data_IF_222608842222
#
_entry.id   IF_222608842222
#
_cell.length_a   1.000
_cell.length_b   1.000
_cell.length_c   1.000
_cell.angle_alpha   90.00
_cell.angle_beta   90.00
_cell.angle_gamma   90.00
#
_symmetry.space_group_name_H-M   'P 1'
#
loop_
_entity.id
_entity.type
_entity.pdbx_description
1 polymer ?
#
# COMPACT_ATOMS: atom_id res chain seq x y z
N UNK A 1 9.15 -43.62 12.13
CA UNK A 1 7.54 -43.03 11.70
C UNK A 1 7.69 -41.77 12.33
N UNK A 2 7.63 -41.47 13.52
CA UNK A 2 7.14 -40.40 14.52
C UNK A 2 9.24 -39.61 14.36
N UNK A 3 10.15 -40.14 14.95
CA UNK A 3 11.46 -39.81 15.02
C UNK A 3 11.96 -39.14 13.67
N UNK A 4 11.45 -39.83 12.65
CA UNK A 4 11.98 -39.09 11.54
C UNK A 4 11.31 -37.58 11.26
N UNK A 5 10.26 -37.54 11.52
CA UNK A 5 9.42 -36.50 10.95
C UNK A 5 10.30 -35.26 12.23
N UNK A 6 10.01 -36.07 13.38
CA UNK A 6 10.70 -34.78 14.40
C UNK A 6 12.53 -34.27 13.97
N UNK A 7 13.46 -35.58 13.71
CA UNK A 7 14.79 -35.13 12.50
C UNK A 7 14.38 -34.60 11.64
N UNK A 8 13.86 -34.54 10.96
CA UNK A 8 13.30 -33.63 9.53
C UNK A 8 13.21 -32.18 9.82
N UNK A 9 12.28 -32.55 10.82
CA UNK A 9 11.62 -30.63 11.37
C UNK A 9 12.74 -29.61 11.91
N UNK A 10 13.69 -30.74 12.63
CA UNK A 10 14.92 -29.98 13.28
C UNK A 10 15.86 -29.43 12.52
N UNK A 11 15.97 -30.68 11.11
CA UNK A 11 16.85 -30.21 10.31
C UNK A 11 16.63 -29.40 9.34
N UNK A 12 14.93 -29.32 9.13
CA UNK A 12 14.87 -28.08 8.23
C UNK A 12 14.66 -26.56 9.30
N UNK A 13 14.59 -26.49 10.55
CA UNK A 13 14.80 -25.45 11.37
C UNK A 13 16.37 -24.92 11.33
N UNK A 14 17.09 -25.92 11.18
CA UNK A 14 18.49 -25.43 11.14
C UNK A 14 18.84 -25.32 9.79
N UNK A 15 18.19 -25.49 8.73
CA UNK A 15 18.22 -25.05 7.34
C UNK A 15 17.95 -23.69 7.58
N UNK A 16 16.73 -23.41 7.44
CA UNK A 16 16.55 -22.15 7.73
C UNK A 16 17.05 -21.09 8.24
N UNK A 17 17.79 -21.61 9.54
CA UNK A 17 18.50 -20.91 11.01
C UNK A 17 19.99 -20.06 10.06
N UNK A 18 20.16 -21.37 9.06
CA UNK A 18 21.81 -21.20 8.19
C UNK A 18 21.30 -20.46 7.25
N UNK A 19 20.30 -20.50 6.30
CA UNK A 19 20.15 -20.13 5.06
C UNK A 19 19.85 -18.40 5.74
N UNK A 20 19.13 -18.18 6.82
CA UNK A 20 18.63 -16.47 7.18
C UNK A 20 19.80 -16.01 7.41
N UNK A 21 20.92 -16.30 7.60
CA UNK A 21 22.38 -15.76 7.89
C UNK A 21 23.02 -15.63 6.63
N UNK A 22 22.88 -15.80 5.55
CA UNK A 22 23.77 -15.14 4.40
C UNK A 22 22.68 -14.04 4.00
N UNK A 23 23.02 -13.72 2.66
CA UNK A 23 22.55 -13.08 1.92
C UNK A 23 21.59 -13.70 0.89
N UNK A 24 20.51 -13.72 0.14
CA UNK A 24 19.86 -14.63 -0.55
C UNK A 24 20.56 -14.06 -2.08
N UNK A 25 20.80 -12.48 -2.68
CA UNK A 25 21.14 -12.18 -3.37
C UNK A 25 22.25 -11.31 -3.19
N UNK A 26 23.03 -10.95 -4.28
CA UNK A 26 24.13 -9.97 -3.89
C UNK A 26 23.87 -8.47 -4.57
N UNK A 27 22.88 -8.12 -4.16
CA UNK A 27 21.76 -6.56 -4.17
C UNK A 27 23.02 -5.51 -3.49
N UNK A 28 23.60 -4.61 -4.17
CA UNK A 28 24.55 -3.91 -3.96
C UNK A 28 23.58 -2.63 -3.21
N UNK A 29 22.32 -2.66 -3.00
CA UNK A 29 21.30 -1.68 -2.90
C UNK A 29 21.00 -2.15 -1.41
N UNK A 30 20.69 -3.10 -1.25
CA UNK A 30 20.22 -3.76 0.08
C UNK A 30 21.80 -3.70 0.94
N UNK A 31 22.75 -4.12 0.36
CA UNK A 31 24.17 -4.20 1.40
C UNK A 31 24.35 -2.52 1.49
N UNK A 32 24.05 -1.56 0.65
CA UNK A 32 24.28 -0.03 1.74
C UNK A 32 23.28 0.18 2.76
N UNK A 33 21.89 -0.49 1.88
CA UNK A 33 20.75 0.24 3.14
C UNK A 33 21.70 -0.55 4.91
N UNK A 34 21.91 -1.62 4.65
CA UNK A 34 21.85 -2.44 6.05
C UNK A 34 23.25 -1.32 6.24
N UNK A 35 24.91 -1.62 5.95
CA UNK A 35 25.57 -0.89 6.08
C UNK A 35 25.52 0.76 6.83
N UNK A 36 24.43 1.20 5.87
CA UNK A 36 24.61 2.46 6.34
C UNK A 36 23.52 2.25 7.63
N UNK A 37 22.88 1.62 7.70
CA UNK A 37 21.89 1.26 9.20
C UNK A 37 22.86 0.61 10.35
N UNK A 38 23.98 0.68 10.17
CA UNK A 38 24.99 0.12 11.01
C UNK A 38 26.28 0.89 11.39
N UNK A 39 26.04 1.77 10.41
CA UNK A 39 27.05 2.49 10.64
C UNK A 39 26.46 4.31 11.15
N UNK A 40 25.02 4.30 10.86
CA UNK A 40 24.25 5.60 11.38
C UNK A 40 24.48 5.44 12.81
N UNK A 41 23.77 4.57 13.60
CA UNK A 41 23.74 4.12 15.12
C UNK A 41 25.20 4.63 16.02
N UNK A 42 26.40 4.70 14.92
CA UNK A 42 27.54 4.77 16.10
C UNK A 42 28.40 5.42 15.41
N UNK A 43 27.79 6.95 15.20
CA UNK A 43 28.67 8.21 15.08
C UNK A 43 29.80 8.75 14.11
N UNK A 44 30.03 7.16 13.43
CA UNK A 44 31.69 7.83 12.58
C UNK A 44 31.53 7.68 11.50
N UNK A 45 32.38 8.53 10.37
CA UNK A 45 32.32 9.27 9.66
C UNK A 45 32.93 8.31 8.22
N UNK A 46 31.82 7.54 7.60
CA UNK A 46 32.67 7.00 6.59
C UNK A 46 31.92 7.91 5.18
N UNK A 47 32.98 8.39 4.57
CA UNK A 47 33.02 8.89 3.05
C UNK A 47 32.17 8.10 2.27
N UNK A 48 32.40 6.96 1.81
CA UNK A 48 32.30 6.47 0.87
C UNK A 48 32.26 4.48 1.09
N UNK A 49 31.29 3.92 0.42
CA UNK A 49 31.61 2.50 0.13
C UNK A 49 31.68 2.22 -1.11
N UNK A 50 32.83 1.33 -1.29
CA UNK A 50 33.86 0.95 -2.54
C UNK A 50 33.26 -0.50 -2.84
N UNK A 51 32.33 -1.00 -3.84
CA UNK A 51 32.30 -2.08 -3.81
C UNK A 51 33.21 -2.59 -4.97
N UNK A 52 33.41 -4.10 -4.73
CA UNK A 52 34.20 -4.56 -5.51
C UNK A 52 32.84 -5.96 -6.65
N UNK A 53 33.54 -6.18 -7.84
CA UNK A 53 32.49 -6.57 -8.85
C UNK A 53 32.17 -8.37 -8.20
N UNK A 54 31.01 -8.60 -8.18
CA UNK A 54 31.11 -9.92 -7.82
C UNK A 54 31.93 -11.34 -7.98
N UNK A 55 32.12 -11.68 -7.30
CA UNK A 55 33.11 -12.70 -7.67
C UNK A 55 32.52 -14.31 -6.77
N UNK A 56 33.69 -14.98 -6.94
CA UNK A 56 33.44 -16.42 -6.18
C UNK A 56 34.68 -16.91 -5.64
N UNK A 57 34.03 -17.74 -4.11
CA UNK A 57 34.85 -18.18 -3.31
C UNK A 57 34.93 -19.61 -3.26
N UNK A 58 36.27 -20.47 -3.12
CA UNK A 58 35.65 -21.84 -3.29
C UNK A 58 35.91 -21.70 -1.51
N UNK A 59 34.59 -22.68 -1.01
CA UNK A 59 34.63 -22.89 0.48
C UNK A 59 34.54 -24.64 0.66
N UNK A 60 35.78 -25.39 0.54
CA UNK A 60 35.88 -27.07 0.64
C UNK A 60 35.43 -27.38 -0.75
N UNK A 61 34.05 -27.57 -1.03
CA UNK A 61 33.92 -28.16 -2.44
C UNK A 61 32.92 -27.41 -2.84
N UNK A 62 32.76 -26.37 -2.05
CA UNK A 62 31.20 -25.19 -3.15
C UNK A 62 32.13 -23.99 -3.91
N UNK A 63 31.59 -23.71 -4.58
CA UNK A 63 31.56 -22.11 -4.95
C UNK A 63 30.32 -21.12 -4.78
N UNK A 64 31.65 -20.10 -3.76
CA UNK A 64 29.91 -19.11 -2.84
C UNK A 64 30.16 -17.74 -3.89
N UNK A 65 28.88 -17.59 -4.12
CA UNK A 65 29.26 -15.76 -4.89
C UNK A 65 29.53 -15.14 -3.49
N UNK A 66 30.81 -13.56 -3.58
CA UNK A 66 31.27 -12.90 -2.48
C UNK A 66 31.12 -11.65 -3.34
N UNK A 67 30.73 -10.54 -2.26
CA UNK A 67 31.01 -9.41 -2.86
C UNK A 67 32.07 -8.77 -1.78
N UNK A 68 33.21 -7.73 -1.95
CA UNK A 68 33.86 -7.04 -1.28
C UNK A 68 33.57 -5.45 -1.50
N UNK A 69 33.37 -4.91 -0.12
CA UNK A 69 33.12 -3.42 0.55
C UNK A 69 34.08 -3.07 1.05
N UNK A 70 34.78 -2.32 0.31
CA UNK A 70 35.86 -1.39 1.27
C UNK A 70 35.40 -0.18 1.69
N UNK A 71 35.53 0.48 3.00
CA UNK A 71 34.79 1.31 3.82
C UNK A 71 35.43 2.25 4.46
N UNK A 72 36.49 3.59 3.72
CA UNK A 72 36.85 4.33 4.53
C UNK A 72 36.54 4.85 5.61
N UNK A 73 36.85 5.03 7.43
CA UNK A 73 36.23 5.89 7.86
C UNK A 73 37.51 6.76 8.48
N UNK A 74 36.74 7.64 9.36
CA UNK A 74 37.24 8.60 10.21
C UNK A 74 36.05 8.19 12.09
N UNK A 75 37.20 8.27 13.04
CA UNK A 75 36.65 8.37 14.12
C UNK A 75 37.59 8.06 15.43
N UNK A 76 36.47 7.78 16.92
CA UNK A 76 37.36 7.50 17.95
C UNK A 76 37.59 6.29 18.13
N UNK A 77 38.42 5.49 18.61
CA UNK A 77 38.51 3.98 19.23
C UNK A 77 37.11 3.06 19.45
N UNK A 78 36.72 3.89 20.16
CA UNK A 78 35.16 3.35 20.98
C UNK A 78 34.21 3.02 19.67
N UNK A 79 34.26 4.65 19.01
CA UNK A 79 33.44 3.94 17.84
C UNK A 79 33.79 3.25 17.16
N UNK A 80 34.96 2.82 16.57
CA UNK A 80 35.03 2.00 15.53
C UNK A 80 35.04 0.63 16.18
N UNK A 81 35.44 0.22 17.47
CA UNK A 81 34.77 -0.85 18.27
C UNK A 81 33.59 -0.91 18.40
N UNK A 82 32.85 0.00 18.27
CA UNK A 82 31.08 -0.33 18.27
C UNK A 82 30.63 -0.50 17.10
N UNK A 83 30.91 -0.03 15.65
CA UNK A 83 30.90 -0.12 14.55
C UNK A 83 31.32 -1.91 14.15
N UNK A 84 32.47 -2.29 14.23
CA UNK A 84 32.90 -3.99 14.72
C UNK A 84 31.80 -4.74 15.47
N UNK A 85 31.65 -4.70 16.42
CA UNK A 85 30.62 -4.85 16.98
C UNK A 85 29.16 -5.19 16.38
N UNK A 86 28.58 -3.92 15.84
CA UNK A 86 27.33 -3.70 15.13
C UNK A 86 27.37 -5.10 13.70
N UNK A 87 28.90 -4.80 13.36
CA UNK A 87 28.60 -5.78 12.27
C UNK A 87 28.65 -7.17 12.58
N UNK A 88 29.36 -7.36 13.30
CA UNK A 88 29.27 -8.42 14.28
C UNK A 88 27.68 -9.62 14.62
N UNK A 89 27.00 -8.44 15.42
CA UNK A 89 25.88 -8.60 15.44
C UNK A 89 24.86 -8.66 14.59
N UNK A 90 25.28 -7.82 13.22
CA UNK A 90 24.15 -8.15 11.96
C UNK A 90 23.52 -9.59 12.02
N UNK A 91 22.50 -9.23 11.85
CA UNK A 91 21.34 -10.35 11.10
C UNK A 91 21.66 -11.51 9.98
N UNK A 92 22.18 -10.27 9.06
CA UNK A 92 22.89 -10.91 8.09
C UNK A 92 24.61 -11.24 8.06
N UNK A 93 25.13 -12.42 8.10
CA UNK A 93 26.60 -12.54 7.75
C UNK A 93 27.11 -11.61 7.08
N UNK A 94 28.31 -10.65 7.45
CA UNK A 94 29.34 -9.88 7.38
C UNK A 94 30.62 -10.18 7.77
N UNK A 95 31.36 -10.32 7.18
CA UNK A 95 32.87 -10.81 7.46
C UNK A 95 33.43 -9.36 7.59
N UNK A 96 34.29 -9.46 8.50
CA UNK A 96 35.95 -8.30 8.22
C UNK A 96 36.68 -9.09 7.89
N UNK A 97 37.27 -8.89 6.71
CA UNK A 97 38.46 -9.05 6.16
C UNK A 97 39.82 -8.72 6.22
N UNK A 98 39.79 -7.50 6.62
CA UNK A 98 40.42 -6.24 6.69
C UNK A 98 40.70 -5.36 7.50
N UNK A 99 40.97 -4.90 8.57
CA UNK A 99 41.02 -3.21 9.22
C UNK A 99 42.22 -2.65 9.72
N UNK A 100 42.50 -1.37 8.31
CA UNK A 100 43.99 -0.60 8.89
C UNK A 100 43.37 0.59 9.92
N UNK A 101 43.71 1.06 10.51
CA UNK A 101 43.61 2.04 11.77
C UNK A 101 44.94 3.10 11.82
N UNK A 102 45.21 3.99 11.64
CA UNK A 102 45.87 5.01 11.59
C UNK A 102 45.44 6.08 12.59
N UNK A 103 46.39 7.39 13.09
CA UNK A 103 46.09 8.21 14.04
C UNK A 103 45.93 9.12 12.86
N UNK A 104 44.88 10.09 12.93
CA UNK A 104 44.84 11.30 12.15
C UNK A 104 44.58 12.81 12.95
N UNK A 105 43.97 12.50 14.33
CA UNK A 105 44.15 13.75 14.54
C UNK A 105 43.58 13.80 15.93
N UNK A 106 44.63 14.02 16.68
CA UNK A 106 44.10 14.16 18.56
C UNK A 106 43.79 12.45 19.21
N UNK A 107 43.01 12.35 19.48
CA UNK A 107 42.20 11.21 19.76
C UNK A 107 41.32 10.44 18.56
N UNK A 108 41.24 10.87 17.43
CA UNK A 108 40.71 10.25 16.52
C UNK A 108 41.25 9.60 15.57
N UNK A 109 41.19 8.88 15.04
CA UNK A 109 41.67 7.85 14.12
C UNK A 109 41.03 7.52 12.96
N UNK A 110 41.80 7.57 11.94
CA UNK A 110 41.15 7.07 10.20
C UNK A 110 41.68 5.67 9.88
N UNK A 111 41.28 5.22 9.00
CA UNK A 111 41.36 3.55 8.42
C UNK A 111 40.71 3.25 7.25
N UNK A 112 41.13 2.02 6.53
CA UNK A 112 39.96 1.07 6.44
C UNK A 112 39.23 -0.10 6.44
N UNK A 113 37.98 -0.18 6.28
CA UNK A 113 37.42 -1.63 7.18
C UNK A 113 37.48 -2.45 4.97
N UNK A 114 37.72 -3.98 4.64
CA UNK A 114 37.40 -4.11 4.27
C UNK A 114 36.55 -5.46 4.67
N UNK A 115 35.01 -5.81 3.62
CA UNK A 115 34.34 -6.68 4.56
C UNK A 115 33.82 -7.31 3.01
N UNK A 116 33.88 -8.54 3.23
CA UNK A 116 33.46 -9.40 2.87
C UNK A 116 31.51 -10.36 3.24
N UNK A 117 31.01 -10.45 1.90
CA UNK A 117 29.56 -10.34 1.97
C UNK A 117 29.55 -11.17 1.44
N UNK A 118 28.88 -12.72 1.44
CA UNK A 118 28.47 -14.00 0.79
C UNK A 118 27.26 -14.23 0.60
N UNK A 119 26.58 -14.32 -0.17
CA UNK A 119 25.12 -14.86 -1.03
C UNK A 119 25.48 -16.29 -1.26
N UNK A 120 24.05 -16.80 -0.85
CA UNK A 120 23.74 -18.39 -1.28
C UNK A 120 22.75 -18.76 -2.87
N UNK A 121 23.30 -17.91 -3.43
CA UNK A 121 22.45 -17.46 -4.79
C UNK A 121 23.06 -18.21 -5.61
N UNK A 122 22.25 -19.12 -6.57
CA UNK A 122 22.64 -20.71 -7.42
C UNK A 122 23.17 -21.61 -6.02
N UNK A 123 23.31 -21.34 -4.66
CA UNK A 123 23.56 -22.62 -4.27
C UNK A 123 22.80 -23.10 -3.13
N UNK A 124 21.91 -22.61 -2.87
CA UNK A 124 20.76 -22.78 -2.57
C UNK A 124 19.28 -22.12 -2.92
N UNK A 125 17.83 -22.56 -3.31
CA UNK A 125 16.79 -21.58 -3.72
C UNK A 125 16.84 -20.45 -2.36
N UNK A 126 16.63 -19.71 -2.44
CA UNK A 126 16.37 -18.53 -1.40
C UNK A 126 15.88 -17.38 -2.07
N UNK A 127 14.58 -16.93 -1.39
CA UNK A 127 13.75 -15.92 -1.63
C UNK A 127 14.51 -14.40 -1.66
N UNK A 128 14.78 -13.80 -3.07
CA UNK A 128 15.24 -12.46 -2.24
C UNK A 128 14.79 -11.66 -1.35
N UNK A 129 14.50 -12.07 0.24
CA UNK A 129 14.05 -10.90 0.99
C UNK A 129 14.95 -9.08 0.73
N UNK A 130 14.37 -8.69 -0.20
CA UNK A 130 14.72 -7.34 -0.47
C UNK A 130 14.74 -6.52 1.31
N UNK A 131 15.61 -5.62 1.87
CA UNK A 131 15.30 -5.12 3.09
C UNK A 131 14.85 -3.71 2.28
N UNK A 132 13.35 -3.66 3.08
CA UNK A 132 12.95 -2.09 2.29
C UNK A 132 13.75 -0.79 3.00
N UNK A 133 13.68 -0.34 2.23
CA UNK A 133 15.20 0.94 2.17
C UNK A 133 14.27 1.69 2.38
N UNK A 134 13.73 2.45 3.57
CA UNK A 134 12.96 3.48 4.21
C UNK A 134 13.54 4.61 3.46
N UNK A 135 12.46 5.11 2.43
CA UNK A 135 13.04 6.68 1.71
C UNK A 135 13.31 7.68 2.79
N UNK A 136 14.48 8.33 3.07
CA UNK A 136 14.64 9.35 3.92
C UNK A 136 13.50 10.20 3.77
N UNK A 137 12.87 10.69 5.06
CA UNK A 137 12.02 12.10 5.19
C UNK A 137 12.68 13.32 4.47
N UNK A 138 12.96 13.61 3.45
CA UNK A 138 13.42 14.94 3.40
C UNK A 138 12.82 15.84 4.10
N UNK A 139 13.33 16.06 5.46
CA UNK A 139 12.59 17.60 5.84
C UNK A 139 13.18 18.64 5.12
N UNK A 140 12.03 19.54 4.07
CA UNK A 140 11.70 20.43 3.74
C UNK A 140 12.45 20.59 2.66
N UNK A 141 11.59 20.65 1.20
CA UNK A 141 11.88 21.32 -0.31
C UNK A 141 13.48 21.84 -0.51
N UNK A 142 14.37 21.65 -0.08
CA UNK A 142 15.59 21.65 -0.75
C UNK A 142 16.51 20.99 -2.19
N UNK A 143 15.92 22.23 -2.70
CA UNK A 143 16.21 21.42 -4.57
C UNK A 143 17.35 21.88 -4.52
N UNK A 144 18.78 20.63 -4.88
CA UNK A 144 20.12 20.52 -4.47
C UNK A 144 20.73 21.17 -5.77
N UNK A 145 19.99 21.89 -6.81
CA UNK A 145 20.41 22.71 -7.75
C UNK A 145 19.76 23.96 -8.04
N UNK A 146 19.10 24.96 -6.70
CA UNK A 146 18.71 25.95 -7.11
C UNK A 146 19.72 27.11 -7.29
N UNK A 147 19.62 28.13 -8.48
CA UNK A 147 21.03 29.49 -8.67
C UNK A 147 20.62 30.22 -7.54
N UNK A 148 21.93 31.02 -7.14
CA UNK A 148 21.91 32.15 -6.38
C UNK A 148 21.04 33.40 -6.94
N UNK A 149 20.98 34.26 -5.42
CA UNK A 149 19.95 35.06 -5.99
C UNK A 149 20.38 35.98 -6.86
N UNK A 150 21.55 36.03 -7.54
CA UNK A 150 22.46 37.11 -8.39
C UNK A 150 22.54 36.54 -9.83
N UNK A 151 22.11 35.48 -9.56
CA UNK A 151 22.34 34.74 -11.52
C UNK A 151 21.78 35.08 -12.32
N UNK A 152 21.97 36.79 -13.39
CA UNK A 152 22.01 37.12 -14.23
C UNK A 152 22.04 36.39 -15.63
N UNK A 153 21.40 35.34 -16.25
CA UNK A 153 21.83 34.34 -17.37
C UNK A 153 21.60 34.84 -18.62
N UNK A 154 22.67 35.20 -19.36
CA UNK A 154 22.55 34.87 -21.17
C UNK A 154 21.85 34.05 -21.71
N UNK A 155 20.78 34.77 -22.43
CA UNK A 155 19.60 34.23 -23.17
C UNK A 155 19.77 32.59 -24.37
N UNK A 156 21.49 32.28 -23.55
CA UNK A 156 21.57 30.65 -24.71
C UNK A 156 22.56 29.99 -23.69
N UNK A 157 21.47 28.74 -23.01
CA UNK A 157 22.09 28.01 -22.11
C UNK A 157 21.84 28.45 -20.65
N UNK A 158 21.34 27.41 -19.85
CA UNK A 158 21.34 27.03 -18.68
C UNK A 158 20.24 27.37 -17.82
N UNK A 159 19.64 26.17 -16.91
CA UNK A 159 18.67 26.66 -15.84
C UNK A 159 18.32 27.61 -15.42
N UNK A 160 17.24 27.98 -14.26
CA UNK A 160 17.06 28.03 -12.94
C UNK A 160 15.43 27.94 -12.38
N UNK A 161 15.59 27.61 -11.59
CA UNK A 161 14.76 27.49 -10.81
C UNK A 161 13.63 29.22 -10.30
N UNK A 162 12.70 29.13 -10.54
CA UNK A 162 12.25 30.17 -9.34
C UNK A 162 11.38 29.84 -8.56
N UNK A 163 11.33 29.38 -7.63
CA UNK A 163 10.08 29.07 -6.60
C UNK A 163 9.22 30.54 -5.82
N UNK A 164 8.14 30.58 -6.50
CA UNK A 164 7.41 31.25 -5.60
C UNK A 164 6.15 30.57 -4.75
N UNK A 165 6.21 30.28 -3.63
CA UNK A 165 4.84 29.78 -3.02
C UNK A 165 3.92 31.33 -3.08
N UNK A 166 2.75 31.22 -3.59
CA UNK A 166 1.59 31.89 -2.34
C UNK A 166 0.41 31.07 -2.60
N UNK A 167 0.00 30.93 -1.33
CA UNK A 167 -1.30 30.12 -0.93
C UNK A 167 -2.22 31.07 -1.79
N UNK A 168 -3.27 30.79 -2.16
CA UNK A 168 -4.73 31.29 -2.95
C UNK A 168 -5.30 30.13 -3.11
N UNK A 169 -6.64 29.73 -2.71
CA UNK A 169 -7.56 28.89 -3.39
C UNK A 169 -8.01 29.87 -4.52
N UNK A 170 -8.26 29.22 -5.88
CA UNK A 170 -9.51 29.69 -6.63
C UNK A 170 -9.43 28.55 -8.02
N UNK A 171 -10.65 27.92 -8.09
CA UNK A 171 -11.34 26.45 -9.61
C UNK A 171 -11.52 27.99 -10.40
N UNK A 172 -10.60 28.04 -11.54
CA UNK A 172 -11.34 28.44 -12.47
C UNK A 172 -10.80 27.86 -14.36
N UNK A 173 -11.70 27.34 -14.83
CA UNK A 173 -10.71 26.64 -16.44
C UNK A 173 -10.80 28.09 -17.38
N UNK A 174 -9.71 27.42 -18.11
CA UNK A 174 -9.49 28.34 -19.46
C UNK A 174 -8.39 28.10 -20.15
N UNK A 175 -8.69 26.71 -21.13
CA UNK A 175 -8.33 26.18 -22.31
C UNK A 175 -6.90 26.97 -23.14
N UNK A 176 -6.10 25.62 -23.14
CA UNK A 176 -4.80 25.38 -24.25
C UNK A 176 -3.75 26.01 -24.40
N UNK A 177 -3.02 25.27 -24.10
CA UNK A 177 -2.36 24.91 -25.10
C UNK A 177 -1.04 23.43 -24.67
N UNK A 178 -0.94 22.15 -25.40
CA UNK A 178 -0.33 21.05 -25.38
C UNK A 178 1.06 21.07 -25.91
N UNK A 179 1.92 20.86 -25.20
CA UNK A 179 3.69 19.98 -25.22
C UNK A 179 3.70 19.01 -24.31
N UNK A 180 3.95 18.08 -24.66
CA UNK A 180 3.38 16.26 -24.33
C UNK A 180 4.54 16.58 -22.58
N UNK A 181 3.85 16.63 -21.61
CA UNK A 181 4.95 15.37 -20.11
C UNK A 181 3.79 14.05 -20.58
N UNK A 182 5.06 13.30 -20.03
CA UNK A 182 4.38 11.90 -19.21
C UNK A 182 3.39 11.89 -18.73
N UNK A 183 2.00 11.90 -18.62
CA UNK A 183 0.96 11.66 -18.08
C UNK A 183 1.08 10.41 -16.88
N UNK A 184 1.36 11.06 -15.20
CA UNK A 184 0.92 9.96 -14.46
C UNK A 184 -0.29 9.58 -14.67
N UNK A 185 -1.16 8.44 -15.37
CA UNK A 185 -2.69 8.01 -15.79
C UNK A 185 -2.91 8.12 -14.08
N UNK A 186 -3.90 9.13 -14.10
CA UNK A 186 -4.64 9.27 -12.65
C UNK A 186 -6.07 7.99 -13.08
N UNK A 187 -5.86 6.89 -12.87
CA UNK A 187 -6.68 5.75 -13.66
C UNK A 187 -8.31 5.79 -12.60
N UNK A 188 -7.99 6.77 -11.06
CA UNK A 188 -9.33 7.04 -10.18
C UNK A 188 -9.70 7.98 -10.64
N UNK A 189 -9.64 9.29 -12.23
CA UNK A 189 -10.37 9.86 -12.39
C UNK A 189 -10.62 9.62 -13.95
N UNK A 190 -12.13 9.09 -14.27
CA UNK A 190 -12.85 8.29 -15.42
C UNK A 190 -13.66 9.88 -15.67
N UNK A 191 -13.19 10.02 -17.31
CA UNK A 191 -14.18 11.32 -17.76
C UNK A 191 -15.72 10.62 -17.69
N UNK A 192 -16.76 10.83 -17.62
CA UNK A 192 -17.44 10.60 -17.84
C UNK A 192 -18.28 9.52 -17.29
N UNK A 193 -17.73 9.17 -15.81
CA UNK A 193 -18.25 8.24 -14.47
C UNK A 193 -18.54 8.87 -13.60
N UNK A 194 -19.54 8.58 -13.22
CA UNK A 194 -19.54 8.77 -11.35
C UNK A 194 -19.05 7.80 -10.55
N UNK A 195 -18.10 8.43 -9.67
CA UNK A 195 -17.43 7.90 -8.40
C UNK A 195 -17.93 7.96 -7.42
N UNK A 196 -17.93 7.07 -6.70
CA UNK A 196 -18.62 6.60 -5.55
C UNK A 196 -17.50 6.34 -4.63
N UNK A 197 -17.13 6.40 -3.13
CA UNK A 197 -16.06 5.92 -2.63
C UNK A 197 -16.85 4.86 -1.70
N UNK A 198 -16.28 3.89 -1.60
CA UNK A 198 -17.04 2.29 -1.09
C UNK A 198 -16.14 2.19 0.45
N UNK A 199 -15.05 2.49 0.52
CA UNK A 199 -14.47 2.26 2.01
C UNK A 199 -13.15 3.35 1.89
N UNK A 200 -12.73 4.00 2.90
CA UNK A 200 -11.37 4.43 3.15
C UNK A 200 -10.11 3.86 4.33
N UNK A 201 -11.12 3.03 4.76
CA UNK A 201 -10.09 1.78 5.76
C UNK A 201 -9.92 3.01 7.16
N UNK A 202 -10.45 3.75 7.20
CA UNK A 202 -10.07 4.68 8.31
C UNK A 202 -10.24 3.92 9.75
N UNK A 203 -11.32 3.37 9.44
CA UNK A 203 -12.25 2.85 10.77
C UNK A 203 -11.84 1.26 10.90
N UNK A 204 -11.68 0.91 12.20
CA UNK A 204 -11.16 -0.72 12.39
C UNK A 204 -12.31 -1.48 12.70
N UNK A 205 -12.84 -1.58 11.20
CA UNK A 205 -14.12 -2.62 11.13
C UNK A 205 -13.69 -3.65 10.25
N UNK A 206 -12.70 -4.31 10.36
CA UNK A 206 -12.15 -5.66 9.51
C UNK A 206 -11.51 -6.37 10.77
N UNK A 207 -11.18 -7.55 10.17
CA UNK A 207 -10.51 -8.51 10.99
C UNK A 207 -9.63 -9.91 10.01
N UNK A 208 -8.58 -10.13 10.10
CA UNK A 208 -8.10 -11.10 9.72
C UNK A 208 -8.17 -12.95 10.02
N UNK A 209 -8.78 -13.29 9.08
CA UNK A 209 -9.33 -14.89 8.85
C UNK A 209 -8.52 -15.82 7.89
N UNK A 210 -7.95 -16.61 8.63
CA UNK A 210 -7.23 -17.84 7.76
C UNK A 210 -8.18 -19.03 7.29
N UNK A 211 -8.20 -19.50 5.94
CA UNK A 211 -8.98 -20.28 5.74
C UNK A 211 -8.51 -21.90 6.19
N UNK A 212 -7.21 -22.03 7.05
CA UNK A 212 -6.97 -23.30 7.61
C UNK A 212 -5.64 -23.13 8.66
N UNK A 213 -5.43 -23.55 9.65
CA UNK A 213 -4.65 -23.53 10.55
C UNK A 213 -3.21 -23.36 9.99
N UNK A 214 -2.78 -23.85 8.73
CA UNK A 214 -1.02 -23.44 8.05
C UNK A 214 -1.00 -21.81 7.77
N UNK A 215 -1.88 -21.20 7.82
CA UNK A 215 -2.12 -19.62 7.36
C UNK A 215 -1.94 -18.79 8.50
N UNK A 216 -1.18 -17.60 8.68
CA UNK A 216 -1.39 -17.06 9.47
C UNK A 216 -0.91 -15.59 8.83
N UNK A 217 -1.15 -14.21 9.93
CA UNK A 217 -1.49 -13.27 8.90
C UNK A 217 -2.35 -12.50 10.45
N UNK A 218 -2.44 -11.28 10.06
CA UNK A 218 -2.91 -10.14 10.86
C UNK A 218 -3.62 -9.01 9.76
N UNK A 219 -4.80 -7.74 10.05
CA UNK A 219 -4.97 -6.58 9.66
C UNK A 219 -4.73 -5.49 10.37
N UNK A 220 -4.74 -4.35 10.30
CA UNK A 220 -4.76 -3.33 11.46
C UNK A 220 -4.22 -1.73 10.41
N UNK A 221 -4.56 -0.59 11.04
CA UNK A 221 -4.38 0.28 10.09
C UNK A 221 -2.40 0.92 9.88
N UNK A 222 -2.65 1.31 8.91
CA UNK A 222 -1.30 2.26 8.86
C UNK A 222 -1.11 3.28 8.34
N UNK A 223 -0.30 3.54 8.83
CA UNK A 223 0.17 5.55 7.86
C UNK A 223 0.45 5.14 6.41
N UNK A 224 0.72 4.51 6.03
CA UNK A 224 1.40 4.68 4.88
C UNK A 224 -0.03 4.59 4.27
N UNK A 225 -0.39 5.46 3.26
CA UNK A 225 -1.75 6.14 2.76
C UNK A 225 -1.97 6.95 1.58
N UNK A 226 -2.91 6.83 0.95
CA UNK A 226 -3.22 7.03 -0.77
C UNK A 226 -4.65 8.12 -0.21
N UNK A 227 -5.32 7.92 0.50
CA UNK A 227 -6.75 8.96 0.87
C UNK A 227 -6.81 8.60 2.52
N UNK A 228 -7.34 9.72 3.04
CA UNK A 228 -7.90 9.97 4.40
C UNK A 228 -6.59 9.82 5.52
N UNK A 229 -7.30 9.16 6.52
CA UNK A 229 -6.51 9.38 7.59
C UNK A 229 -5.10 7.76 8.17
N UNK A 230 -5.87 6.78 7.22
CA UNK A 230 -5.09 5.85 7.96
C UNK A 230 -5.45 4.45 6.35
N UNK A 231 -4.81 3.41 5.95
CA UNK A 231 -4.97 2.70 5.24
C UNK A 231 -5.29 1.23 6.15
N UNK A 232 -5.30 0.35 5.18
CA UNK A 232 -5.33 -1.04 5.84
C UNK A 232 -4.06 -1.98 5.43
N UNK A 233 -3.45 -2.15 6.34
CA UNK A 233 -2.24 -3.42 6.32
C UNK A 233 -2.39 -4.51 6.41
N UNK A 234 -2.31 -5.53 5.51
CA UNK A 234 -2.34 -6.96 5.72
C UNK A 234 -1.34 -7.67 5.66
N UNK A 235 -0.96 -8.32 6.63
CA UNK A 235 0.28 -9.43 6.29
C UNK A 235 -0.31 -10.75 6.46
N UNK A 236 0.12 -11.50 5.82
CA UNK A 236 0.07 -13.13 5.78
C UNK A 236 1.23 -13.77 5.92
N UNK A 237 0.96 -15.14 6.13
CA UNK A 237 2.25 -15.81 5.78
C UNK A 237 1.57 -17.42 5.45
N UNK A 238 1.35 -17.68 3.99
CA UNK A 238 1.00 -18.57 3.81
C UNK A 238 1.67 -20.02 3.53
N UNK A 239 1.21 -20.95 4.14
CA UNK A 239 2.05 -22.53 3.73
C UNK A 239 0.90 -23.19 2.86
N UNK A 240 0.97 -23.19 1.79
CA UNK A 240 0.08 -24.19 0.90
C UNK A 240 -0.29 -25.38 0.80
N UNK A 241 -0.71 -26.09 2.12
CA UNK A 241 -0.61 -27.63 1.97
C UNK A 241 -2.08 -28.00 1.53
N UNK A 242 -2.80 -27.05 1.77
CA UNK A 242 -4.75 -27.78 1.55
C UNK A 242 -4.94 -27.53 0.52
N UNK A 243 -6.21 -27.58 -0.19
CA UNK A 243 -7.08 -27.67 -0.99
C UNK A 243 -7.36 -25.50 -1.18
N UNK A 244 -7.62 -25.47 0.04
CA UNK A 244 -8.14 -23.66 -0.46
C UNK A 244 -7.18 -22.94 0.81
N UNK A 245 -6.34 -22.07 0.13
CA UNK A 245 -4.88 -21.76 0.61
C UNK A 245 -5.07 -20.17 0.60
N UNK A 246 -6.68 -19.85 0.85
CA UNK A 246 -6.76 -18.23 1.15
C UNK A 246 -6.49 -17.88 2.61
N UNK A 247 -6.21 -16.69 2.72
CA UNK A 247 -5.59 -15.67 4.06
C UNK A 247 -6.44 -14.13 3.67
N UNK A 248 -7.98 -14.05 4.15
CA UNK A 248 -8.78 -13.58 4.14
C UNK A 248 -8.44 -12.22 5.36
N UNK A 249 -8.86 -10.98 4.77
CA UNK A 249 -9.41 -9.75 5.45
C UNK A 249 -11.46 -9.61 5.38
N UNK A 250 -11.73 -9.76 6.51
CA UNK A 250 -13.26 -9.93 6.65
C UNK A 250 -13.90 -8.25 6.93
N UNK A 251 -14.27 -7.86 5.46
CA UNK A 251 -15.25 -6.62 5.79
C UNK A 251 -16.68 -6.76 5.83
N UNK A 252 -17.31 -8.04 6.31
CA UNK A 252 -18.06 -8.06 6.54
C UNK A 252 -19.25 -6.82 7.76
N UNK A 253 -18.24 -6.58 8.44
CA UNK A 253 -18.53 -5.69 9.21
C UNK A 253 -19.09 -3.67 8.50
N UNK A 254 -18.12 -3.97 7.72
CA UNK A 254 -18.03 -3.05 7.17
C UNK A 254 -19.33 -1.83 6.44
N UNK A 255 -20.04 -3.13 6.46
CA UNK A 255 -21.58 -2.64 5.90
C UNK A 255 -21.34 -1.91 4.42
N UNK A 256 -19.89 -2.19 3.47
CA UNK A 256 -20.60 -1.86 1.92
C UNK A 256 -21.01 -2.54 1.37
N UNK A 257 -22.57 -1.85 0.55
CA UNK A 257 -23.62 -2.33 -0.35
C UNK A 257 -23.68 -1.65 -1.75
N UNK A 258 -23.49 -2.37 -2.87
CA UNK A 258 -23.84 -1.68 -4.17
C UNK A 258 -25.27 -2.10 -4.52
N UNK A 259 -25.93 -1.07 -4.65
CA UNK A 259 -27.31 -1.25 -5.02
C UNK A 259 -27.28 -1.63 -6.56
N UNK A 260 -26.75 -1.68 -7.14
CA UNK A 260 -26.84 -1.90 -8.77
C UNK A 260 -25.36 -2.03 -9.58
N UNK A 261 -25.31 -2.31 -10.81
CA UNK A 261 -23.81 -2.97 -11.20
C UNK A 261 -23.28 -1.85 -11.24
N UNK A 262 -21.94 -1.66 -10.61
CA UNK A 262 -20.88 -0.43 -11.55
C UNK A 262 -19.82 -0.94 -12.25
N UNK A 263 -19.88 -0.19 -13.46
CA UNK A 263 -18.80 -0.51 -14.44
C UNK A 263 -17.52 -0.82 -14.13
N UNK A 264 -16.84 -0.40 -13.08
CA UNK A 264 -15.30 -1.12 -12.14
C UNK A 264 -15.76 -1.02 -10.82
N UNK A 265 -15.09 -1.80 -9.95
CA UNK A 265 -14.50 -1.47 -8.59
C UNK A 265 -12.68 -1.30 -8.58
N UNK A 266 -12.33 -0.41 -8.29
CA UNK A 266 -11.23 -0.12 -7.97
C UNK A 266 -10.57 0.35 -6.41
N UNK A 267 -9.27 -0.52 -6.37
CA UNK A 267 -8.75 -0.20 -4.64
C UNK A 267 -7.25 -0.34 -5.06
N UNK A 268 -6.58 1.06 -4.20
CA UNK A 268 -4.98 0.98 -3.99
C UNK A 268 -4.52 0.04 -3.56
N UNK A 269 -3.97 -0.85 -4.08
CA UNK A 269 -2.55 -1.89 -3.52
C UNK A 269 -1.12 -1.58 -3.82
N UNK A 270 -1.10 -1.25 -2.36
CA UNK A 270 0.98 -1.47 -2.20
C UNK A 270 1.27 -2.50 -1.78
N UNK A 271 2.64 -2.62 -2.72
CA UNK A 271 3.06 -3.73 -2.21
C UNK A 271 4.51 -3.86 -2.41
N UNK A 272 5.71 -4.93 -1.50
CA UNK A 272 6.42 -4.80 -1.40
C UNK A 272 7.55 -5.20 -1.83
N UNK A 273 7.01 -6.32 -2.70
CA UNK A 273 7.55 -7.90 -3.53
C UNK A 273 6.71 -8.38 -3.91
N UNK A 274 7.38 -9.21 -4.81
CA UNK A 274 6.62 -10.34 -5.58
C UNK A 274 5.36 -11.21 -4.94
N UNK A 275 4.41 -11.61 -5.50
CA UNK A 275 3.92 -13.12 -4.93
C UNK A 275 2.94 -13.72 -6.30
N UNK A 276 3.23 -14.68 -6.11
CA UNK A 276 2.43 -15.11 -6.91
C UNK A 276 0.74 -15.51 -6.63
N UNK A 277 0.33 -15.16 -5.59
CA UNK A 277 -0.98 -15.26 -5.32
C UNK A 277 -1.91 -14.12 -5.80
N UNK A 278 -3.29 -14.63 -6.32
CA UNK A 278 -4.52 -14.14 -6.49
C UNK A 278 -4.94 -13.25 -5.45
N UNK A 279 -4.77 -12.08 -5.80
CA UNK A 279 -6.07 -11.00 -5.00
C UNK A 279 -7.11 -10.91 -5.60
N UNK A 280 -8.20 -11.01 -4.89
CA UNK A 280 -9.89 -10.96 -5.45
C UNK A 280 -10.63 -10.25 -4.28
N UNK A 281 -11.73 -10.11 -4.33
CA UNK A 281 -12.84 -9.45 -3.76
C UNK A 281 -13.85 -10.16 -3.50
N UNK A 282 -14.41 -11.23 -2.40
CA UNK A 282 -15.84 -11.92 -2.10
C UNK A 282 -16.68 -11.05 -2.12
N UNK A 283 -18.33 -11.24 -3.02
CA UNK A 283 -19.16 -10.72 -2.54
C UNK A 283 -20.17 -11.51 -2.21
N UNK A 284 -21.00 -11.21 -1.25
CA UNK A 284 -22.36 -11.90 -0.82
C UNK A 284 -23.59 -11.17 -1.42
N UNK A 285 -24.45 -12.02 -2.26
CA UNK A 285 -25.56 -11.79 -2.78
C UNK A 285 -26.52 -11.60 -1.95
N UNK A 286 -28.12 -10.86 -2.46
CA UNK A 286 -28.80 -11.05 -1.59
C UNK A 286 -30.05 -12.79 -1.35
N UNK A 287 -29.21 -13.24 -1.91
CA UNK A 287 -29.71 -14.85 -1.89
C UNK A 287 -28.54 -15.22 -0.55
N UNK A 288 -27.88 -14.24 -0.15
CA UNK A 288 -26.34 -15.35 0.74
C UNK A 288 -25.61 -15.78 0.21
N UNK A 289 -25.37 -16.10 -1.21
CA UNK A 289 -24.32 -16.69 -2.04
C UNK A 289 -23.27 -15.91 -2.28
N UNK A 290 -22.46 -16.09 -2.04
CA UNK A 290 -20.40 -16.13 -2.38
C UNK A 290 -20.39 -15.99 -3.96
N UNK A 291 -19.64 -14.55 -4.32
CA UNK A 291 -19.40 -14.95 -5.77
C UNK A 291 -17.35 -14.20 -5.39
N UNK A 292 -16.50 -14.60 -5.83
CA UNK A 292 -15.43 -14.74 -5.60
C UNK A 292 -15.28 -13.96 -7.14
N UNK A 293 -14.42 -12.24 -6.94
CA UNK A 293 -13.84 -12.07 -8.41
C UNK A 293 -12.67 -11.69 -8.31
N UNK A 294 -11.81 -11.96 -8.94
CA UNK A 294 -10.25 -11.72 -9.03
C UNK A 294 -10.56 -10.13 -9.40
N UNK A 295 -9.12 -9.66 -8.59
CA UNK A 295 -8.51 -7.84 -9.18
C UNK A 295 -7.37 -8.41 -9.66
N UNK A 296 -6.79 -9.38 -9.11
CA UNK A 296 -5.35 -9.25 -9.80
C UNK A 296 -4.62 -10.94 -10.09
N UNK A 297 -4.39 -11.48 -11.07
CA UNK A 297 -3.70 -12.78 -11.04
C UNK A 297 -2.03 -12.32 -10.81
N UNK A 298 -1.52 -12.67 -9.44
CA UNK A 298 -0.02 -12.68 -9.10
C UNK A 298 -0.41 -10.65 -8.90
N UNK A 299 1.20 -10.30 -8.25
CA UNK A 299 1.42 -9.07 -7.35
C UNK A 299 2.93 -9.00 -8.17
N UNK A 300 2.94 -8.19 -8.79
CA UNK A 300 4.39 -8.32 -9.57
C UNK A 300 5.09 -6.65 -9.42
N UNK A 301 4.12 -5.68 -8.84
CA UNK A 301 4.89 -4.38 -8.82
C UNK A 301 5.23 -4.27 -7.41
N UNK A 302 6.25 -3.45 -7.18
CA UNK A 302 6.48 -2.27 -5.80
C UNK A 302 5.72 -1.01 -5.73
N UNK A 303 5.42 -0.82 -4.68
CA UNK A 303 4.52 0.70 -4.39
C UNK A 303 3.42 0.45 -4.72
N UNK A 304 2.55 1.52 -4.84
CA UNK A 304 1.02 1.43 -5.11
C UNK A 304 0.51 1.72 -6.76
N UNK A 305 -0.46 0.16 -6.76
CA UNK A 305 -1.00 0.76 -8.19
C UNK A 305 -2.79 0.64 -7.85
N UNK A 306 -2.99 1.13 -8.97
CA UNK A 306 -4.70 1.10 -8.83
C UNK A 306 -5.23 -0.16 -9.42
N UNK A 307 -5.78 -1.35 -9.39
CA UNK A 307 -6.64 -2.47 -9.55
C UNK A 307 -7.84 -2.31 -9.58
N UNK A 308 -8.36 -2.67 -10.70
CA UNK A 308 -9.88 -2.67 -10.76
C UNK A 308 -10.04 -4.15 -11.17
N UNK A 309 -11.60 -4.56 -11.38
CA UNK A 309 -12.59 -5.40 -11.64
C UNK A 309 -13.75 -4.94 -11.72
N UNK A 310 -14.57 -5.99 -12.85
CA UNK A 310 -15.73 -5.70 -13.33
C UNK A 310 -16.38 -6.59 -12.35
N UNK A 311 -17.50 -5.96 -11.88
CA UNK A 311 -18.86 -6.31 -11.17
C UNK A 311 -19.47 -7.28 -12.01
N UNK A 312 -20.44 -7.95 -11.86
CA UNK A 312 -21.77 -8.98 -11.69
C UNK A 312 -22.33 -7.77 -12.71
N UNK A 313 -23.07 -8.41 -13.73
CA UNK A 313 -23.85 -7.21 -14.22
C UNK A 313 -25.20 -7.47 -14.40
N UNK A 314 -25.20 -8.86 -13.91
CA UNK A 314 -26.73 -9.60 -13.54
C UNK A 314 -27.66 -9.11 -12.34
N UNK A 315 -28.55 -7.81 -12.30
CA UNK A 315 -29.18 -6.97 -11.63
C UNK A 315 -29.95 -8.16 -10.65
N UNK A 316 -30.17 -9.07 -10.82
CA UNK A 316 -30.91 -10.19 -9.71
C UNK A 316 -29.72 -10.40 -8.51
N UNK A 317 -29.03 -10.40 -8.53
CA UNK A 317 -27.70 -10.56 -7.51
C UNK A 317 -27.63 -9.53 -6.67
N UNK A 318 -28.08 -8.15 -7.33
CA UNK A 318 -27.65 -7.12 -6.32
C UNK A 318 -29.15 -7.31 -5.27
N UNK A 319 -29.05 -6.43 -4.06
CA UNK A 319 -27.71 -5.36 -3.58
C UNK A 319 -26.70 -6.43 -3.45
N UNK A 320 -25.57 -6.45 -3.67
CA UNK A 320 -24.21 -6.89 -3.35
C UNK A 320 -23.67 -6.08 -2.26
N UNK A 321 -23.09 -7.03 -1.29
CA UNK A 321 -22.36 -6.49 -0.29
C UNK A 321 -20.83 -7.43 -0.44
N UNK A 322 -19.95 -6.33 -0.67
CA UNK A 322 -18.43 -6.62 0.25
C UNK A 322 -18.10 -7.38 1.43
N UNK A 323 -18.17 -8.72 1.11
CA UNK A 323 -17.53 -9.84 2.06
C UNK A 323 -16.24 -9.71 2.99
N UNK A 324 -15.15 -9.73 1.98
CA UNK A 324 -14.09 -10.36 1.94
C UNK A 324 -13.42 -9.67 1.06
N UNK A 325 -11.69 -9.22 0.97
CA UNK A 325 -10.46 -9.69 0.28
C UNK A 325 -9.87 -10.50 0.73
N UNK A 326 -9.55 -11.19 -0.45
CA UNK A 326 -8.50 -12.47 -0.15
C UNK A 326 -7.52 -12.50 -0.91
N UNK A 327 -6.38 -13.04 -0.21
CA UNK A 327 -5.38 -13.55 -1.24
C UNK A 327 -5.40 -15.12 -1.33
N UNK A 328 -4.99 -15.65 -2.20
CA UNK A 328 -5.31 -17.00 -2.35
C UNK A 328 -3.49 -17.37 -3.43
N UNK A 329 -2.93 -18.72 -2.43
CA UNK A 329 -2.03 -19.11 -3.38
C UNK A 329 -2.34 -20.39 -3.76
N UNK A 330 -1.55 -20.70 -4.77
CA UNK A 330 -1.82 -22.26 -5.28
C UNK A 330 -1.48 -23.51 -4.51
N UNK A 331 -1.69 -24.51 -4.73
CA UNK A 331 -0.99 -25.55 -3.80
C UNK A 331 0.49 -25.73 -4.01
N UNK A 332 1.18 -26.25 -3.15
CA UNK A 332 2.90 -26.12 -3.05
C UNK A 332 3.47 -24.51 -3.26
N UNK A 333 2.70 -23.98 -2.94
CA UNK A 333 3.80 -22.63 -3.22
C UNK A 333 3.45 -21.62 -1.92
N UNK A 334 4.19 -21.92 -1.04
CA UNK A 334 4.34 -21.13 0.00
C UNK A 334 4.75 -19.67 -0.66
N UNK A 335 3.90 -18.33 0.36
CA UNK A 335 4.38 -17.11 0.25
C UNK A 335 4.15 -16.51 1.47
N UNK A 336 4.92 -15.35 1.81
CA UNK A 336 4.54 -14.62 2.77
C UNK A 336 4.71 -13.06 2.68
N UNK A 337 4.04 -12.40 3.09
CA UNK A 337 4.24 -10.73 2.20
C UNK A 337 2.92 -10.02 3.21
N UNK A 338 3.44 -8.57 2.53
CA UNK A 338 2.47 -7.37 2.84
C UNK A 338 1.93 -6.79 1.58
N UNK A 339 0.58 -6.21 2.20
CA UNK A 339 0.07 -5.71 1.16
C UNK A 339 -0.65 -5.12 2.00
N UNK A 340 -0.56 -3.02 1.54
CA UNK A 340 -1.20 -1.96 2.19
C UNK A 340 -2.72 -1.66 1.04
N UNK A 341 -3.45 -1.74 1.71
CA UNK A 341 -5.06 -1.50 1.30
C UNK A 341 -5.46 -0.10 1.50
N UNK A 342 -6.16 0.55 0.43
CA UNK A 342 -6.45 1.70 0.43
C UNK A 342 -7.69 2.28 -0.24
N UNK A 343 -8.52 3.31 -0.36
CA UNK A 343 -9.19 3.82 -1.27
C UNK A 343 -10.09 3.16 -1.85
N UNK A 344 -11.33 2.61 -1.98
CA UNK A 344 -11.83 1.16 -2.37
C UNK A 344 -12.90 2.16 -3.24
N UNK A 345 -13.35 2.41 -3.84
CA UNK A 345 -14.21 2.83 -5.25
C UNK A 345 -14.78 2.69 -6.62
N UNK A 346 -16.00 2.48 -6.81
CA UNK A 346 -17.06 2.28 -7.56
C UNK A 346 -17.14 3.53 -8.43
N UNK A 347 -16.94 3.03 -9.74
CA UNK A 347 -17.18 3.80 -11.49
C UNK A 347 -18.77 3.47 -11.95
N UNK A 348 -19.24 4.27 -11.76
CA UNK A 348 -20.95 3.87 -12.51
C UNK A 348 -20.57 5.41 -13.81
N UNK A 349 -20.57 4.14 -15.21
CA UNK A 349 -21.03 5.32 -16.08
C UNK A 349 -22.40 6.20 -16.60
N UNK A 350 -22.16 7.57 -16.01
CA UNK A 350 -22.99 8.34 -16.16
C UNK A 350 -23.90 8.32 -17.90
N UNK A 351 -25.02 8.39 -17.80
CA UNK A 351 -25.89 8.19 -19.18
C UNK A 351 -25.60 10.03 -19.33
N UNK A 352 -24.82 9.82 -20.63
CA UNK A 352 -24.79 11.43 -20.85
C UNK A 352 -26.08 12.30 -21.29
N UNK A 353 -27.17 11.59 -21.11
CA UNK A 353 -28.57 12.38 -21.33
C UNK A 353 -28.87 12.62 -19.93
N UNK A 354 -27.77 12.87 -19.09
CA UNK A 354 -27.92 13.40 -17.63
C UNK A 354 -26.70 14.39 -17.66
N UNK A 355 -26.01 15.04 -18.66
CA UNK A 355 -24.86 15.60 -18.85
C UNK A 355 -25.31 16.75 -18.11
N UNK A 356 -23.99 17.60 -17.93
CA UNK A 356 -23.94 18.81 -17.24
C UNK A 356 -24.59 19.84 -16.84
N UNK A 357 -26.12 19.50 -15.88
CA UNK A 357 -27.25 20.36 -16.23
C UNK A 357 -27.46 20.86 -14.51
N UNK A 358 -27.00 21.36 -14.23
CA UNK A 358 -27.55 22.38 -12.88
C UNK A 358 -27.85 21.81 -11.37
N UNK A 359 -27.47 23.00 -10.47
CA UNK A 359 -28.06 22.92 -8.96
C UNK A 359 -29.30 22.29 -9.17
N UNK A 360 -29.33 21.49 -9.16
CA UNK A 360 -31.20 20.95 -9.13
C UNK A 360 -31.28 18.97 -7.93
N UNK A 361 -31.32 19.29 -6.47
CA UNK A 361 -31.33 18.80 -5.38
C UNK A 361 -31.26 17.12 -5.60
N UNK A 362 -30.41 16.30 -5.84
CA UNK A 362 -31.01 14.78 -5.73
C UNK A 362 -31.95 14.57 -4.66
N UNK A 363 -32.84 13.67 -4.95
CA UNK A 363 -34.02 13.23 -3.72
C UNK A 363 -33.82 12.11 -3.32
N UNK A 364 -34.17 11.97 -2.26
CA UNK A 364 -34.40 11.49 -1.65
C UNK A 364 -35.67 10.27 -1.04
N UNK A 365 -35.81 9.01 -0.56
CA UNK A 365 -37.62 8.54 -0.47
C UNK A 365 -37.26 8.20 1.31
N UNK A 366 -38.73 8.29 1.35
CA UNK A 366 -39.31 8.63 2.97
C UNK A 366 -40.57 7.78 2.88
N UNK A 367 -40.63 6.57 3.53
CA UNK A 367 -41.44 5.85 4.26
C UNK A 367 -42.56 6.27 5.33
N UNK A 368 -43.40 6.89 5.28
CA UNK A 368 -44.28 7.39 5.86
C UNK A 368 -44.83 6.53 7.33
N UNK A 369 -44.47 6.17 8.49
CA UNK A 369 -44.51 5.48 9.59
C UNK A 369 -45.67 5.65 10.33
N UNK A 370 -46.34 5.22 11.15
CA UNK A 370 -47.69 5.38 12.18
C UNK A 370 -47.21 6.42 13.12
N UNK A 371 -47.71 7.29 13.06
CA UNK A 371 -47.57 8.76 14.22
C UNK A 371 -46.60 9.93 13.42
N UNK A 372 -46.20 9.62 12.30
CA UNK A 372 -45.68 10.79 11.57
C UNK A 372 -46.68 11.55 10.87
N UNK A 373 -45.77 13.09 10.95
CA UNK A 373 -46.61 14.56 10.78
C UNK A 373 -45.50 14.64 9.39
N UNK A 374 -46.07 15.89 8.77
CA UNK A 374 -44.70 16.59 7.73
C UNK A 374 -44.35 17.14 8.53
N UNK A 375 -44.54 17.93 9.41
CA UNK A 375 -43.63 18.74 10.14
C UNK A 375 -42.83 17.81 11.10
N UNK A 376 -43.00 16.57 11.76
CA UNK A 376 -41.79 15.79 11.94
C UNK A 376 -40.63 15.40 11.36
N UNK A 377 -41.37 15.04 9.54
CA UNK A 377 -40.75 14.73 9.08
C UNK A 377 -39.60 15.60 8.19
N UNK A 378 -40.14 17.17 8.00
CA UNK A 378 -39.19 18.11 7.41
C UNK A 378 -38.10 18.56 8.57
N UNK A 379 -38.42 18.87 10.10
CA UNK A 379 -37.60 18.77 11.17
C UNK A 379 -36.40 17.37 11.22
N UNK A 380 -36.82 16.42 10.87
CA UNK A 380 -35.91 15.15 10.78
C UNK A 380 -34.98 15.12 9.51
N UNK A 381 -35.71 15.47 8.77
CA UNK A 381 -34.86 15.74 7.34
C UNK A 381 -33.83 16.96 7.08
N UNK A 382 -34.33 18.06 7.20
CA UNK A 382 -33.92 19.20 6.91
C UNK A 382 -33.65 20.25 8.51
N UNK A 383 -33.99 19.78 9.42
CA UNK A 383 -33.38 20.72 10.80
C UNK A 383 -35.19 21.66 11.16
N UNK A 384 -35.53 21.58 9.88
CA UNK A 384 -36.45 23.25 9.82
C UNK A 384 -37.90 22.23 9.58
N UNK A 385 -39.11 23.37 9.66
CA UNK A 385 -40.36 23.26 9.23
C UNK A 385 -40.68 23.90 7.95
N UNK A 386 -39.68 24.53 7.82
CA UNK A 386 -40.02 25.76 6.05
C UNK A 386 -39.89 24.98 5.19
N UNK A 387 -39.68 23.24 4.81
CA UNK A 387 -39.83 22.26 4.01
C UNK A 387 -41.12 22.23 3.56
N UNK A 388 -41.87 22.03 4.27
CA UNK A 388 -43.35 21.85 4.20
C UNK A 388 -43.81 21.77 2.91
N UNK A 389 -44.02 22.69 2.74
CA UNK A 389 -44.39 23.22 1.34
C UNK A 389 -44.20 22.87 0.15
N UNK A 390 -42.37 22.62 0.11
CA UNK A 390 -41.74 21.98 -0.64
C UNK A 390 -42.53 20.18 -0.83
N UNK A 391 -41.92 19.74 0.17
CA UNK A 391 -42.73 18.56 0.53
C UNK A 391 -44.25 17.84 0.15
N UNK A 392 -44.82 18.63 0.02
CA UNK A 392 -46.12 18.96 -0.36
C UNK A 392 -46.21 18.74 -1.58
N UNK A 393 -45.46 20.19 -2.78
CA UNK A 393 -45.33 20.42 -3.60
C UNK A 393 -45.11 18.67 -4.77
N UNK A 394 -43.86 18.40 -3.85
CA UNK A 394 -43.17 16.76 -4.73
C UNK A 394 -43.62 15.90 -4.46
N UNK A 395 -45.26 15.90 -3.62
CA UNK A 395 -45.37 14.31 -3.24
C UNK A 395 -46.86 14.80 -3.40
N UNK A 396 -48.10 15.75 -4.19
CA UNK A 396 -49.19 15.98 -4.27
C UNK A 396 -50.17 16.27 -3.14
N UNK A 397 -49.04 16.47 -2.29
CA UNK A 397 -49.60 17.06 -0.71
C UNK A 397 -51.10 18.01 -0.96
N UNK A 398 -52.57 17.90 -0.54
CA UNK A 398 -53.35 19.07 -1.00
C UNK A 398 -53.55 19.23 0.83
N UNK A 399 -53.60 18.03 1.41
CA UNK A 399 -53.95 18.98 3.14
C UNK A 399 -52.68 17.90 4.00
N UNK A 400 -51.93 18.98 4.62
CA UNK A 400 -50.78 18.41 5.83
C UNK A 400 -51.50 17.78 6.39
N UNK A 401 -52.90 17.82 6.80
CA UNK A 401 -52.72 16.27 8.18
C UNK A 401 -53.27 15.22 7.53
N UNK A 402 -53.26 14.90 6.33
CA UNK A 402 -54.06 13.56 5.77
C UNK A 402 -52.36 13.07 4.70
N UNK A 403 -51.71 12.67 6.00
CA UNK A 403 -50.51 11.87 5.79
C UNK A 403 -50.62 10.10 5.85
N UNK A 404 -51.14 9.75 5.19
CA UNK A 404 -51.05 8.27 4.87
C UNK A 404 -49.87 7.16 5.35
N UNK A 405 -49.89 6.42 6.24
CA UNK A 405 -48.98 5.68 6.80
C UNK A 405 -48.84 4.24 5.62
N UNK A 406 -47.73 4.49 5.53
CA UNK A 406 -47.01 3.62 4.04
C UNK A 406 -47.12 4.39 2.84
N UNK A 407 -47.35 5.48 2.27
CA UNK A 407 -47.02 6.64 1.63
C UNK A 407 -45.28 6.73 1.47
N UNK A 408 -44.76 6.89 0.20
CA UNK A 408 -43.26 6.98 -0.04
C UNK A 408 -43.38 8.80 -0.30
N UNK A 409 -42.92 9.45 0.65
CA UNK A 409 -42.47 11.15 0.24
C UNK A 409 -41.21 10.93 -0.68
N UNK A 410 -41.21 11.72 -1.52
CA UNK A 410 -40.07 12.24 -2.74
C UNK A 410 -39.74 13.66 -1.87
N UNK A 411 -38.36 13.96 -1.43
CA UNK A 411 -37.58 14.47 -0.52
C UNK A 411 -36.86 15.31 -1.37
N UNK A 412 -36.16 16.51 -1.09
CA UNK A 412 -35.38 16.84 -1.81
C UNK A 412 -33.72 16.93 -0.92
N UNK A 413 -33.00 16.67 -1.14
CA UNK A 413 -31.80 15.93 -0.14
C UNK A 413 -31.37 17.55 0.78
N UNK A 414 -31.37 17.23 1.71
CA UNK A 414 -30.53 18.34 2.76
C UNK A 414 -29.51 19.17 2.27
#
# INVERSE_FOLDING_TARGET
>A
EEKIKEDWRQLNRDRERILNKYFPSLDQSQIIYLLNHLIKDENIWVEDLNFNRPSSEILGDLEVPMMEVDMPFEGQYDQVLNLISAIKASPRKILIDNLSLDRWDGENIAGSMSLQIYSLEGIADLDPIVIPVEGVENDEDVIPFAPYDDYAGDPAYGDGYDGESPIGDDYSYGDDYSYGEDFEERPDLKEGMKKEVLHEFDTINYSFIPSHPHIKGRVYPSSLKKSGSCSLRFEYHIIALEEDNRAYVDLSKANISLGYPPETIGVWVHSYGYSPGILGIRFMTQSREFIDVTLSEGISWLGWKYLELSAPEDLSLYPLRVDKVYLQLPYDRDDYGVLVLDKMEAFYRQDPSQGYGDSDGAYIFYLVKVGDTLEGIAKEIYGSREYIREIMELNDIRDANSLPVGKVLVLRRP
#
